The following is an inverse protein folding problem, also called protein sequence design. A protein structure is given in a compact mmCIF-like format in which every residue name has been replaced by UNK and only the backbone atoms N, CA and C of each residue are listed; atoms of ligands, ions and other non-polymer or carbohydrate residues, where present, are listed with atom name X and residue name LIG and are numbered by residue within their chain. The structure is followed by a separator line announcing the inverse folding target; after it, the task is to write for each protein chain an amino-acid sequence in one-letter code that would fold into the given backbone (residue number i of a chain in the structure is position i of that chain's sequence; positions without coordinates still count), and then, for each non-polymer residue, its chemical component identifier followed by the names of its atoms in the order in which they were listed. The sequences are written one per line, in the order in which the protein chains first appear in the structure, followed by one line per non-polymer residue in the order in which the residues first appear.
data_IF_627610302816
#
_entry.id   IF_627610302816
#
_cell.length_a   1.000
_cell.length_b   1.000
_cell.length_c   1.000
_cell.angle_alpha   90.00
_cell.angle_beta   90.00
_cell.angle_gamma   90.00
#
_symmetry.space_group_name_H-M   'P 1'
#
loop_
_entity.id
_entity.type
_entity.pdbx_description
1 polymer ?
#
# COMPACT_ATOMS: atom_id res chain seq x y z
N UNK A 1 -6.17 3.52 -7.82
CA UNK A 1 -4.75 2.85 -7.93
C UNK A 1 -4.58 1.74 -8.85
N UNK A 2 -3.59 0.88 -9.25
CA UNK A 2 -3.36 -0.10 -10.19
C UNK A 2 -2.04 -0.40 -9.79
N UNK A 3 -2.45 -1.75 -8.94
CA UNK A 3 -1.06 -2.31 -8.60
C UNK A 3 -0.64 -3.64 -9.66
N UNK A 4 0.34 -3.58 -10.00
CA UNK A 4 1.05 -4.76 -10.79
C UNK A 4 2.17 -5.81 -9.65
N UNK A 5 1.46 -7.28 -9.74
CA UNK A 5 1.79 -7.80 -8.67
C UNK A 5 2.49 -9.12 -9.44
N UNK A 6 3.85 -9.44 -8.95
CA UNK A 6 4.81 -10.30 -9.75
C UNK A 6 3.87 -12.04 -9.49
N UNK A 7 3.32 -12.05 -7.92
CA UNK A 7 3.13 -13.48 -7.36
C UNK A 7 2.71 -13.24 -5.97
N UNK A 8 1.63 -13.53 -4.79
CA UNK A 8 1.61 -13.56 -3.84
C UNK A 8 0.28 -13.23 -3.21
N UNK A 9 0.30 -12.44 -1.85
CA UNK A 9 -0.89 -12.54 -1.09
C UNK A 9 -0.92 -10.98 -0.74
N UNK A 10 -1.96 -10.26 -0.17
CA UNK A 10 -1.69 -8.86 0.71
C UNK A 10 -0.68 -9.07 2.04
N UNK A 11 -0.16 -9.90 1.95
CA UNK A 11 0.51 -9.83 3.18
C UNK A 11 1.98 -9.47 2.92
N UNK A 12 2.67 -10.01 1.79
CA UNK A 12 3.40 -9.92 1.11
C UNK A 12 4.05 -8.59 0.53
N UNK A 13 3.10 -7.50 1.25
CA UNK A 13 3.09 -5.78 0.82
C UNK A 13 3.11 -5.35 2.01
N UNK A 14 3.82 -4.23 1.89
CA UNK A 14 3.73 -3.15 2.83
C UNK A 14 3.13 -1.65 2.92
N UNK A 15 2.58 -1.69 3.15
CA UNK A 15 2.33 0.50 3.27
C UNK A 15 2.65 1.36 4.41
N UNK A 16 3.40 2.13 3.54
CA UNK A 16 4.05 3.59 4.61
C UNK A 16 3.12 4.62 4.16
N UNK A 17 3.03 5.20 5.08
CA UNK A 17 2.69 6.70 5.10
C UNK A 17 3.55 7.71 5.43
N UNK A 18 3.34 8.95 4.15
CA UNK A 18 4.23 10.03 4.55
C UNK A 18 3.12 11.39 4.61
N UNK A 19 3.30 11.71 5.81
CA UNK A 19 2.65 13.25 5.52
C UNK A 19 3.37 14.56 4.50
N UNK A 20 2.35 14.95 3.91
CA UNK A 20 2.79 15.56 3.16
C UNK A 20 3.92 16.72 3.58
N UNK A 21 4.43 17.53 2.97
CA UNK A 21 5.81 18.62 3.90
C UNK A 21 6.16 17.95 4.77
N UNK A 22 6.22 16.52 5.39
CA UNK A 22 7.07 15.78 6.40
C UNK A 22 8.26 15.24 5.64
N UNK A 23 9.11 15.06 6.15
CA UNK A 23 10.32 13.42 5.86
C UNK A 23 10.00 12.65 6.85
N UNK A 24 9.24 12.32 7.40
CA UNK A 24 8.36 11.61 8.17
C UNK A 24 7.55 10.12 7.39
N UNK A 25 8.60 8.98 7.52
CA UNK A 25 7.60 7.98 6.91
C UNK A 25 7.71 6.78 7.56
N UNK A 26 6.30 6.65 7.98
CA UNK A 26 6.00 5.06 8.87
C UNK A 26 5.27 4.50 8.21
N UNK A 27 4.98 2.96 8.76
CA UNK A 27 4.58 2.39 8.37
C UNK A 27 2.25 2.39 8.94
N UNK A 28 1.81 1.93 8.06
CA UNK A 28 0.20 2.42 9.12
C UNK A 28 0.21 1.87 10.47
N UNK A 29 -0.30 2.42 11.34
CA UNK A 29 -0.11 2.12 12.76
C UNK A 29 -1.46 0.49 13.00
N UNK A 30 -1.95 0.50 12.35
CA UNK A 30 -2.55 -0.53 12.06
C UNK A 30 -2.42 -1.48 10.74
N UNK A 31 -2.25 -2.76 10.67
CA UNK A 31 -2.28 -3.48 9.56
C UNK A 31 -3.78 -2.91 8.83
N UNK A 32 -3.33 -2.93 7.37
CA UNK A 32 -4.24 -2.40 6.17
C UNK A 32 -5.84 -3.75 6.37
N UNK A 33 -6.91 -3.42 6.12
CA UNK A 33 -7.80 -4.65 6.28
C UNK A 33 -8.13 -4.87 5.06
N UNK A 34 -8.59 -5.66 4.34
CA UNK A 34 -9.01 -5.97 3.20
C UNK A 34 -8.81 -7.14 2.27
N UNK A 35 -9.65 -7.83 1.16
CA UNK A 35 -9.12 -8.45 0.23
C UNK A 35 -8.80 -8.26 -1.19
N UNK A 36 -7.72 -9.08 -1.57
CA UNK A 36 -7.27 -8.71 -3.16
C UNK A 36 -7.41 -10.56 -3.56
N UNK A 37 -8.61 -11.01 -2.98
CA UNK A 37 -8.46 -12.86 -2.81
C UNK A 37 -6.98 -13.42 -2.32
N UNK A 38 -7.24 -15.10 -2.32
CA UNK A 38 -6.59 -15.15 -1.71
C UNK A 38 -5.55 -16.12 -2.55
N UNK A 39 -5.06 -16.03 -3.89
CA UNK A 39 -3.75 -15.93 -4.47
C UNK A 39 -4.03 -14.93 -5.89
N UNK A 40 -3.08 -13.91 -6.35
CA UNK A 40 -2.69 -13.32 -7.01
C UNK A 40 -2.01 -14.09 -8.19
N UNK A 41 -2.16 -14.95 -9.27
CA UNK A 41 -1.38 -15.57 -10.34
C UNK A 41 -0.40 -14.19 -11.18
N UNK A 42 0.60 -14.50 -11.38
CA UNK A 42 1.23 -13.17 -12.36
C UNK A 42 0.46 -12.59 -13.68
N UNK A 43 0.31 -11.57 -13.64
CA UNK A 43 -0.27 -10.92 -15.02
C UNK A 43 -1.69 -10.85 -14.43
N UNK A 44 -2.28 -11.42 -13.82
CA UNK A 44 -3.47 -11.51 -13.46
C UNK A 44 -4.27 -10.09 -12.97
N UNK A 45 -5.42 -9.26 -13.66
CA UNK A 45 -5.94 -7.98 -13.01
C UNK A 45 -6.69 -8.69 -11.80
N UNK A 46 -6.96 -8.13 -10.86
CA UNK A 46 -7.78 -8.36 -9.08
C UNK A 46 -8.00 -6.94 -8.84
N UNK A 47 -9.31 -6.76 -8.25
CA UNK A 47 -10.09 -5.81 -7.63
C UNK A 47 -10.09 -6.40 -6.76
N UNK A 48 -9.40 -5.34 -5.57
CA UNK A 48 -10.15 -5.18 -4.54
C UNK A 48 -10.17 -3.72 -3.58
N UNK A 49 -10.73 -4.14 -2.88
CA UNK A 49 -10.55 -3.03 -1.21
C UNK A 49 -9.67 -2.73 -0.25
N UNK A 50 -8.62 -2.21 0.43
CA UNK A 50 -7.65 -1.98 0.96
C UNK A 50 -8.12 -1.05 2.22
N UNK A 51 -8.28 -1.10 3.34
CA UNK A 51 -8.59 0.22 4.24
C UNK A 51 -7.35 0.80 5.10
N UNK A 52 -7.02 1.51 5.04
CA UNK A 52 -5.83 2.45 5.55
C UNK A 52 -5.87 3.34 6.47
N UNK A 53 -5.79 3.45 7.90
CA UNK A 53 -5.74 4.56 8.14
C UNK A 53 -4.80 5.96 7.93
N UNK A 54 -5.06 7.27 7.43
CA UNK A 54 -4.45 7.81 7.00
C UNK A 54 -4.53 9.03 8.31
N UNK A 55 -3.41 9.74 8.58
CA UNK A 55 -4.02 11.24 9.23
C UNK A 55 -4.23 12.12 8.57
N UNK A 56 -5.47 13.03 9.60
CA UNK A 56 -6.22 14.17 9.33
C UNK A 56 -5.62 15.08 7.99
N UNK A 57 -4.84 14.43 7.53
CA UNK A 57 -3.50 15.75 6.87
C UNK A 57 -3.52 15.18 5.39
N UNK A 58 -3.22 15.88 4.49
CA UNK A 58 -2.80 15.63 2.99
C UNK A 58 -1.93 14.68 3.24
N UNK A 59 -1.92 13.28 2.61
CA UNK A 59 -0.56 12.69 2.89
C UNK A 59 -0.65 11.43 1.57
N UNK A 60 0.84 10.66 1.33
CA UNK A 60 0.72 9.96 0.45
C UNK A 60 1.30 8.54 0.98
N UNK A 61 0.62 7.19 0.60
CA UNK A 61 0.44 6.19 0.62
C UNK A 61 1.23 5.67 -0.04
N UNK A 62 2.49 4.62 0.11
CA UNK A 62 3.26 4.29 -0.52
C UNK A 62 2.85 2.75 -0.30
N UNK A 63 3.01 1.86 -1.34
CA UNK A 63 3.56 0.15 -1.40
C UNK A 63 4.46 -0.48 -1.92
N UNK A 64 5.34 -1.35 -0.89
CA UNK A 64 6.14 -2.16 -1.21
C UNK A 64 5.84 -3.18 -1.12
N UNK A 65 7.10 -3.94 -1.83
CA UNK A 65 7.06 -5.64 -1.71
C UNK A 65 7.90 -5.65 -0.80
N UNK A 66 7.39 -7.05 0.10
CA UNK A 66 7.93 -7.40 1.38
C UNK A 66 7.99 -6.60 2.23
N UNK A 67 8.73 -6.61 3.13
CA UNK A 67 9.12 -6.21 4.99
C UNK A 67 9.70 -3.93 4.49
N UNK A 68 10.63 -4.46 3.42
CA UNK A 68 11.25 -3.00 2.62
C UNK A 68 10.59 -2.18 2.00
N UNK A 69 10.98 -1.03 1.96
CA UNK A 69 11.34 0.15 1.41
C UNK A 69 11.83 0.38 -0.28
N UNK A 70 12.46 -1.05 0.12
CA UNK A 70 13.80 -0.94 -1.23
C UNK A 70 13.04 -0.94 -2.85
N UNK A 71 11.82 -1.05 -2.58
CA UNK A 71 10.90 -1.20 -4.27
C UNK A 71 9.42 -1.07 -4.01
N UNK A 72 9.57 0.48 -4.06
CA UNK A 72 8.26 1.42 -4.09
C UNK A 72 7.11 0.85 -5.62
N UNK A 73 6.13 -0.17 -5.50
CA UNK A 73 5.41 -0.60 -6.51
C UNK A 73 4.71 0.41 -6.97
N UNK A 74 3.90 1.65 -6.13
CA UNK A 74 2.95 2.61 -6.88
C UNK A 74 2.92 3.48 -5.28
N UNK A 75 2.54 4.28 -5.64
CA UNK A 75 2.17 5.91 -4.40
C UNK A 75 0.76 6.30 -5.11
N UNK A 76 -0.07 6.79 -3.56
CA UNK A 76 -1.15 7.35 -3.77
C UNK A 76 -1.49 8.82 -2.70
N UNK A 77 -1.59 9.67 -3.16
CA UNK A 77 -1.57 11.00 -2.48
C UNK A 77 -3.18 11.29 -2.66
N UNK A 78 -3.24 11.28 -1.05
CA UNK A 78 -4.52 11.04 -0.16
C UNK A 78 -4.96 12.67 -0.25
N UNK A 79 -5.79 13.43 -0.51
CA UNK A 79 -6.14 14.97 0.19
C UNK A 79 -6.94 15.01 1.10
N UNK A 80 -7.13 15.51 2.42
CA UNK A 80 -7.81 15.85 3.61
C UNK A 80 -9.03 16.52 3.22
#
# INVERSE_FOLDING_TARGET
MTIAVSKGSLSDYTFFIMENESTNIHQASQLPTGSLGTAVAQGQKVHGTITIDCPRTDSTVMLTHGSGMSSPISALTIKA
#
